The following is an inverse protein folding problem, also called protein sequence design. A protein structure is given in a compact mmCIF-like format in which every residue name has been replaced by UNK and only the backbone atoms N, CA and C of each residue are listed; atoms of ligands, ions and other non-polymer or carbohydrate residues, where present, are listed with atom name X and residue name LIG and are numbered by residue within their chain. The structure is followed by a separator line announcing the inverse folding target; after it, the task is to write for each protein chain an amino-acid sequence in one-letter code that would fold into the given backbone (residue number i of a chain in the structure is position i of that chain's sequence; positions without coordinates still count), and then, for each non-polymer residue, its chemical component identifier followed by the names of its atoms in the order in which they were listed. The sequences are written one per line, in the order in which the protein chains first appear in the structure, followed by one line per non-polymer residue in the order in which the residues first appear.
data_IF_082767683046
#
_entry.id   IF_082767683046
#
_cell.length_a   1.000
_cell.length_b   1.000
_cell.length_c   1.000
_cell.angle_alpha   90.00
_cell.angle_beta   90.00
_cell.angle_gamma   90.00
#
_symmetry.space_group_name_H-M   'P 1'
#
loop_
_entity.id
_entity.type
_entity.pdbx_description
1 polymer ?
#
# COMPACT_ATOMS: atom_id res chain seq x y z
N UNK A 1 -5.54 9.84 -13.04
CA UNK A 1 -6.01 8.89 -12.23
C UNK A 1 -6.54 9.33 -10.84
N UNK A 2 -7.03 8.56 -10.16
CA UNK A 2 -8.00 8.72 -9.39
C UNK A 2 -7.24 9.15 -7.71
N UNK A 3 -6.24 8.47 -7.54
CA UNK A 3 -4.94 8.48 -6.72
C UNK A 3 -4.07 9.82 -6.94
N UNK A 4 -3.80 10.12 -7.83
CA UNK A 4 -3.54 11.60 -8.02
C UNK A 4 -4.23 12.75 -7.98
N UNK A 5 -5.77 12.31 -8.20
CA UNK A 5 -6.85 13.52 -7.47
C UNK A 5 -6.98 13.38 -6.62
N UNK A 6 -6.64 12.25 -5.85
CA UNK A 6 -7.39 12.08 -4.12
C UNK A 6 -5.81 13.06 -3.86
N UNK A 7 -4.90 12.79 -4.05
CA UNK A 7 -3.33 13.53 -3.74
C UNK A 7 -3.63 14.81 -3.60
N UNK A 8 -4.41 15.85 -4.64
CA UNK A 8 -4.43 17.00 -4.48
C UNK A 8 -5.41 17.18 -3.64
N UNK A 9 -6.38 16.89 -3.20
CA UNK A 9 -7.23 16.98 -2.29
C UNK A 9 -6.78 16.97 -1.10
N UNK A 10 -6.03 15.79 -0.69
CA UNK A 10 -6.05 15.60 1.07
C UNK A 10 -4.05 15.61 1.01
N UNK A 11 -3.49 15.89 0.27
CA UNK A 11 -2.19 15.78 0.19
C UNK A 11 -0.85 15.15 0.24
N UNK A 12 -1.81 13.69 0.34
CA UNK A 12 -0.92 12.37 0.08
C UNK A 12 -2.50 11.51 -0.08
N UNK A 13 -1.96 10.50 -1.16
CA UNK A 13 -2.96 9.34 -1.10
C UNK A 13 -1.96 8.20 -1.76
N UNK A 14 -2.59 6.83 -1.42
CA UNK A 14 -2.39 6.03 -2.17
C UNK A 14 -3.14 4.75 -2.54
N UNK A 15 -2.83 4.08 -3.56
CA UNK A 15 -3.52 2.67 -3.71
C UNK A 15 -3.85 1.53 -2.80
N UNK A 16 -4.51 1.16 -2.51
CA UNK A 16 -4.76 -0.07 -1.34
C UNK A 16 -5.62 -1.16 -1.49
N UNK A 17 -6.07 -1.90 -0.72
CA UNK A 17 -7.28 -3.00 -0.93
C UNK A 17 -7.52 -3.20 0.44
N UNK A 18 -8.78 -3.41 0.74
CA UNK A 18 -8.99 -4.64 2.20
C UNK A 18 -8.56 -5.58 2.11
N UNK A 19 -7.93 -6.14 3.11
CA UNK A 19 -7.66 -7.76 3.33
C UNK A 19 -8.41 -8.45 3.60
N UNK A 20 -8.23 -9.70 2.91
CA UNK A 20 -9.27 -10.47 2.71
C UNK A 20 -8.74 -11.50 3.77
N UNK A 21 -7.32 -11.86 4.62
CA UNK A 21 -7.10 -12.53 5.32
C UNK A 21 -7.15 -11.98 7.18
N UNK A 22 -7.32 -13.30 7.61
CA UNK A 22 -7.15 -12.77 9.08
C UNK A 22 -5.66 -12.51 9.41
N UNK A 23 -5.63 -11.50 10.00
CA UNK A 23 -4.60 -10.46 10.55
C UNK A 23 -4.40 -10.73 12.32
N UNK A 24 -2.86 -11.46 12.03
CA UNK A 24 -2.58 -11.79 13.48
C UNK A 24 -1.29 -10.92 13.88
N UNK A 25 -1.49 -10.10 15.42
CA UNK A 25 -0.70 -9.34 16.24
C UNK A 25 0.26 -10.70 16.64
N UNK A 26 1.68 -11.01 16.84
CA UNK A 26 1.99 -12.20 16.95
C UNK A 26 3.35 -11.17 17.75
N UNK A 27 3.78 -12.12 19.09
CA UNK A 27 4.69 -12.20 19.60
C UNK A 27 6.16 -12.85 19.00
N UNK A 28 7.45 -12.39 19.78
CA UNK A 28 8.89 -12.83 19.65
C UNK A 28 8.61 -14.56 19.69
N UNK A 29 7.92 -14.79 20.32
CA UNK A 29 7.66 -16.59 20.28
C UNK A 29 7.08 -17.35 19.15
N UNK A 30 6.21 -16.26 18.56
CA UNK A 30 5.64 -16.88 17.60
C UNK A 30 3.68 -17.37 17.92
N UNK A 31 3.31 -16.90 19.20
CA UNK A 31 1.99 -16.67 19.68
C UNK A 31 1.18 -15.50 18.86
N UNK A 32 0.12 -15.84 18.62
CA UNK A 32 -0.70 -14.64 18.51
C UNK A 32 -1.31 -13.97 20.07
N UNK A 33 -1.40 -12.73 20.16
CA UNK A 33 -1.38 -11.76 20.95
C UNK A 33 -2.57 -11.20 20.96
N UNK A 34 -3.10 -10.83 19.36
CA UNK A 34 -4.22 -9.88 18.95
C UNK A 34 -4.62 -10.13 17.94
N UNK A 35 -6.05 -9.88 17.44
CA UNK A 35 -6.31 -10.15 16.23
C UNK A 35 -7.38 -8.98 15.53
N UNK A 36 -6.43 -7.86 14.75
CA UNK A 36 -7.17 -6.56 14.91
C UNK A 36 -8.46 -6.75 13.73
N UNK A 37 -9.64 -5.78 13.57
CA UNK A 37 -10.48 -5.72 12.84
C UNK A 37 -10.35 -5.62 11.40
N UNK A 38 -10.86 -6.81 10.75
CA UNK A 38 -10.23 -6.69 9.62
C UNK A 38 -11.21 -5.45 8.80
N UNK A 39 -12.29 -5.54 8.97
CA UNK A 39 -12.63 -4.01 8.37
C UNK A 39 -11.97 -2.31 8.32
N UNK A 40 -11.39 -3.01 9.05
CA UNK A 40 -10.17 -1.68 9.58
C UNK A 40 -8.93 -1.38 8.76
N UNK A 41 -8.47 -2.87 8.48
CA UNK A 41 -7.27 -3.02 7.55
C UNK A 41 -6.74 -3.03 6.07
N UNK A 42 -6.39 -2.63 5.77
CA UNK A 42 -6.20 -2.21 3.90
C UNK A 42 -4.57 -2.53 3.85
N UNK A 43 -4.32 -3.36 2.82
CA UNK A 43 -2.98 -3.43 1.81
C UNK A 43 -2.49 -2.55 1.13
N UNK A 44 -1.77 -1.77 1.86
CA UNK A 44 -1.27 -0.47 0.67
C UNK A 44 -0.34 -1.12 -0.27
N UNK A 45 -0.71 -0.61 -1.71
CA UNK A 45 0.04 -0.51 -2.78
C UNK A 45 0.16 0.17 -3.48
N UNK A 46 1.44 1.21 -4.97
CA UNK A 46 1.83 1.27 -5.37
C UNK A 46 0.67 2.14 -6.54
N UNK A 47 0.88 2.83 -7.02
CA UNK A 47 1.57 3.95 -6.55
C UNK A 47 0.75 4.96 -5.18
N UNK A 48 2.12 5.89 -4.77
CA UNK A 48 1.88 6.54 -3.73
C UNK A 48 1.96 7.87 -4.12
N UNK A 49 0.92 8.98 -4.13
CA UNK A 49 1.54 10.05 -4.51
C UNK A 49 1.14 11.20 -3.31
N UNK A 50 2.49 12.01 -3.21
CA UNK A 50 2.69 12.75 -2.20
C UNK A 50 2.87 14.57 -2.49
N UNK A 51 2.13 15.08 -1.86
CA UNK A 51 2.69 16.73 -2.01
C UNK A 51 4.55 16.90 -2.15
N UNK A 52 4.77 17.53 -2.53
CA UNK A 52 6.48 17.62 -2.84
C UNK A 52 6.98 17.88 -1.00
N UNK A 53 6.74 19.46 -1.39
CA UNK A 53 6.87 20.06 0.22
C UNK A 53 7.01 19.24 1.49
N UNK A 54 5.85 18.90 1.58
CA UNK A 54 5.39 17.95 2.81
C UNK A 54 6.16 16.72 2.61
N UNK A 55 6.70 16.38 1.58
CA UNK A 55 7.31 14.63 1.71
C UNK A 55 8.41 15.16 1.79
N UNK A 56 9.25 15.80 1.24
CA UNK A 56 10.69 16.29 1.40
C UNK A 56 11.33 16.48 3.28
N UNK A 57 10.08 17.63 3.39
CA UNK A 57 10.40 17.82 5.20
C UNK A 57 10.24 16.42 6.36
N UNK A 58 9.45 15.53 5.70
CA UNK A 58 9.86 14.11 6.53
C UNK A 58 10.29 13.25 5.90
N UNK A 59 11.41 13.25 4.93
CA UNK A 59 12.46 12.92 4.50
C UNK A 59 13.61 13.40 5.77
N UNK A 60 13.55 14.70 5.94
CA UNK A 60 14.76 15.67 6.56
C UNK A 60 14.47 14.76 7.61
N UNK A 61 13.44 14.94 8.59
CA UNK A 61 13.25 14.16 9.58
C UNK A 61 13.45 13.23 9.94
N UNK A 62 13.07 12.00 9.22
CA UNK A 62 13.49 10.87 9.45
C UNK A 62 15.05 10.67 9.02
N UNK A 63 15.56 11.49 8.15
CA UNK A 63 17.36 11.42 8.46
C UNK A 63 17.82 11.83 9.55
N UNK A 64 17.08 13.19 10.22
CA UNK A 64 17.54 13.29 11.41
C UNK A 64 17.60 12.23 12.67
N UNK A 65 16.45 11.76 12.68
CA UNK A 65 16.27 11.10 13.81
C UNK A 65 16.33 9.78 13.53
N UNK A 66 17.07 9.38 12.09
CA UNK A 66 17.76 7.97 11.53
C UNK A 66 16.65 6.83 11.86
N UNK A 67 15.20 7.43 11.59
CA UNK A 67 14.02 6.26 11.83
C UNK A 67 14.26 5.44 10.05
N UNK A 68 13.84 4.62 10.32
CA UNK A 68 13.61 3.28 9.27
C UNK A 68 11.61 3.33 9.11
N UNK A 69 11.41 3.20 8.02
CA UNK A 69 9.72 2.93 7.71
C UNK A 69 9.82 1.96 6.78
N UNK A 70 8.97 1.07 6.76
CA UNK A 70 8.36 0.33 5.91
C UNK A 70 7.56 0.74 4.35
N UNK A 71 7.07 1.81 4.45
CA UNK A 71 7.19 2.56 3.54
C UNK A 71 6.61 4.31 3.11
N UNK A 72 6.42 5.52 2.38
CA UNK A 72 6.74 6.40 2.40
C UNK A 72 5.27 6.76 2.93
N UNK A 73 4.25 6.02 3.13
CA UNK A 73 2.77 6.82 3.62
C UNK A 73 3.11 6.33 5.32
N UNK A 74 3.92 5.60 6.05
CA UNK A 74 4.22 5.83 7.22
C UNK A 74 5.46 6.72 7.31
N UNK A 75 6.30 7.32 6.86
CA UNK A 75 6.91 8.45 6.61
C UNK A 75 6.39 9.62 6.85
N UNK A 76 4.75 9.68 6.01
CA UNK A 76 4.01 10.94 6.40
C UNK A 76 3.62 10.97 6.93
N UNK A 77 3.00 10.17 7.54
CA UNK A 77 2.07 9.87 8.89
C UNK A 77 2.58 10.25 10.21
N UNK A 78 4.25 9.91 10.31
CA UNK A 78 4.48 10.10 11.63
C UNK A 78 4.65 11.72 11.52
N UNK A 79 4.53 12.56 10.55
CA UNK A 79 4.67 14.43 10.68
C UNK A 79 3.38 14.62 10.63
N UNK A 80 2.08 13.97 11.20
CA UNK A 80 1.05 14.48 11.20
C UNK A 80 0.22 14.57 10.02
N UNK A 81 0.76 13.99 8.57
CA UNK A 81 -0.03 14.28 7.67
C UNK A 81 -1.55 12.93 7.30
N UNK A 82 -2.04 13.41 6.97
CA UNK A 82 -3.04 12.14 6.64
C UNK A 82 -2.84 11.83 4.81
N UNK A 83 -3.01 10.30 4.89
CA UNK A 83 -2.87 9.53 3.81
C UNK A 83 -4.40 9.04 2.90
N UNK A 84 -4.92 9.72 1.98
CA UNK A 84 -5.56 8.96 1.68
C UNK A 84 -5.80 7.58 0.99
N UNK A 85 -6.67 6.71 1.66
CA UNK A 85 -6.33 5.38 0.77
C UNK A 85 -7.48 5.59 -0.32
N UNK A 86 -7.46 4.87 -1.52
CA UNK A 86 -8.04 4.96 -2.99
C UNK A 86 -8.11 3.65 -3.02
N UNK A 87 -9.26 3.18 -3.75
CA UNK A 87 -9.46 1.43 -3.86
C UNK A 87 -8.43 1.08 -5.09
N UNK A 88 -7.74 0.15 -4.88
CA UNK A 88 -6.95 0.09 -5.64
C UNK A 88 -7.54 -1.45 -6.54
N UNK A 89 -6.63 -2.85 -7.27
CA UNK A 89 -7.36 -4.09 -7.57
C UNK A 89 -5.88 -4.84 -6.84
N UNK A 90 -6.96 -6.10 -6.67
CA UNK A 90 -5.96 -7.20 -5.82
C UNK A 90 -5.08 -8.00 -6.97
N UNK A 91 -5.14 -7.50 -8.38
CA UNK A 91 -4.56 -8.07 -9.67
C UNK A 91 -3.25 -7.04 -9.51
N UNK A 92 -3.22 -5.61 -8.46
CA UNK A 92 -1.95 -4.78 -8.37
C UNK A 92 -0.56 -5.75 -7.59
N UNK A 93 0.08 -6.44 -7.68
CA UNK A 93 0.79 -7.39 -6.64
C UNK A 93 2.38 -6.99 -7.18
N UNK A 94 3.36 -6.63 -5.86
CA UNK A 94 4.66 -6.82 -6.26
C UNK A 94 4.97 -8.19 -6.51
N UNK A 95 5.74 -8.09 -7.70
CA UNK A 95 6.49 -9.15 -8.48
C UNK A 95 8.08 -9.41 -7.16
N UNK A 96 7.75 -10.40 -5.96
CA UNK A 96 8.52 -10.74 -5.20
C UNK A 96 8.98 -12.06 -5.35
N UNK A 97 8.31 -13.10 -5.62
CA UNK A 97 8.43 -14.45 -5.06
C UNK A 97 7.71 -15.14 -6.70
N UNK A 98 8.35 -16.16 -6.80
CA UNK A 98 8.07 -16.89 -7.71
C UNK A 98 6.19 -17.32 -8.16
N UNK A 99 5.35 -17.44 -7.38
CA UNK A 99 4.61 -17.54 -6.63
C UNK A 99 3.69 -16.20 -7.40
N UNK A 100 3.78 -15.03 -6.69
CA UNK A 100 3.98 -13.64 -7.48
C UNK A 100 3.99 -13.64 -8.88
N UNK A 101 5.01 -14.35 -9.63
CA UNK A 101 5.07 -14.25 -11.32
C UNK A 101 4.07 -14.97 -11.75
N UNK A 102 4.00 -16.31 -10.48
CA UNK A 102 2.81 -17.25 -11.47
C UNK A 102 1.42 -16.24 -11.37
N UNK A 103 0.98 -16.10 -10.53
CA UNK A 103 -0.12 -15.06 -10.30
C UNK A 103 -0.29 -14.17 -11.35
N UNK A 104 0.92 -13.08 -11.71
CA UNK A 104 1.07 -11.85 -12.72
C UNK A 104 0.76 -12.65 -14.25
N UNK A 105 1.46 -13.62 -14.14
CA UNK A 105 1.28 -14.35 -15.65
C UNK A 105 -0.23 -14.92 -16.20
N UNK A 106 -0.77 -15.59 -14.85
CA UNK A 106 -2.37 -16.14 -15.03
C UNK A 106 -3.32 -14.64 -15.21
N UNK A 107 -2.85 -13.49 -14.50
CA UNK A 107 -3.74 -12.42 -14.72
C UNK A 107 -3.29 -11.81 -16.23
N UNK A 108 -2.75 -12.01 -16.72
CA UNK A 108 -2.49 -11.24 -17.91
C UNK A 108 -2.95 -12.16 -19.42
N UNK A 109 -3.03 -13.38 -19.06
CA UNK A 109 -3.50 -14.32 -19.82
C UNK A 109 -4.89 -14.50 -19.86
N UNK A 110 -5.23 -14.48 -18.97
CA UNK A 110 -6.86 -13.78 -18.85
C UNK A 110 -7.00 -12.16 -19.26
N UNK A 111 -6.53 -11.00 -18.76
CA UNK A 111 -6.67 -10.10 -19.94
C UNK A 111 -6.30 -10.47 -21.26
N UNK A 112 -5.87 -10.63 -22.10
CA UNK A 112 -5.11 -11.17 -23.27
C UNK A 112 -7.14 -12.26 -23.58
N UNK A 113 -6.97 -12.80 -22.64
CA UNK A 113 -8.59 -13.46 -23.17
C UNK A 113 -9.73 -12.60 -23.91
N UNK A 114 -9.59 -12.16 -22.91
CA UNK A 114 -11.17 -11.26 -22.78
C UNK A 114 -10.96 -9.83 -23.89
N UNK A 115 -9.86 -9.50 -23.81
CA UNK A 115 -9.27 -8.56 -25.28
C UNK A 115 -9.32 -9.28 -26.33
N UNK A 116 -9.40 -10.66 -27.03
CA UNK A 116 -9.65 -11.34 -27.61
C UNK A 116 -11.00 -11.70 -28.14
N UNK A 117 -12.19 -11.55 -27.06
CA UNK A 117 -13.57 -11.50 -27.31
C UNK A 117 -14.17 -10.46 -27.42
N UNK A 118 -13.13 -9.36 -27.15
CA UNK A 118 -14.19 -7.87 -27.26
C UNK A 118 -13.84 -7.46 -28.62
#
# INVERSE_FOLDING_TARGET
EKVTADAFTYGAAALGVPVKDTIKVTNAQGFATATPDRSTLWAVQTPQVFEKTSYLSAVKQAIQQEADYTDDCQLMEQLGNQVHLCMGSYENIKLTTKEDLIVAQAILNQRNTERSNS
#
